data_IF_894905006812
#
_entry.id   IF_894905006812
#
_cell.length_a   1.000
_cell.length_b   1.000
_cell.length_c   1.000
_cell.angle_alpha   90.00
_cell.angle_beta   90.00
_cell.angle_gamma   90.00
#
_symmetry.space_group_name_H-M   'P 1'
#
loop_
_entity.id
_entity.type
_entity.pdbx_description
1 polymer ?
#
# COMPACT_ATOMS: atom_id res chain seq x y z
N UNK A 1 -27.97 -68.03 -0.05
CA UNK A 1 -26.75 -66.87 0.73
C UNK A 1 -25.39 -66.54 0.67
N UNK A 2 -24.70 -67.05 0.51
CA UNK A 2 -22.88 -66.40 0.01
C UNK A 2 -23.11 -65.54 -0.85
N UNK A 3 -23.92 -65.90 -1.90
CA UNK A 3 -23.45 -64.65 -3.02
C UNK A 3 -24.26 -63.25 -3.10
N UNK A 4 -25.04 -63.09 -2.25
CA UNK A 4 -25.96 -62.12 -1.59
C UNK A 4 -24.87 -61.20 -0.64
N UNK A 5 -24.45 -61.36 0.32
CA UNK A 5 -23.59 -60.84 1.05
C UNK A 5 -22.20 -60.53 0.57
N UNK A 6 -21.61 -61.26 -0.77
CA UNK A 6 -20.76 -60.47 -1.37
C UNK A 6 -21.51 -59.03 -2.21
N UNK A 7 -22.29 -59.02 -3.03
CA UNK A 7 -23.22 -58.04 -3.39
C UNK A 7 -23.23 -56.63 -2.65
N UNK A 8 -23.92 -56.93 -1.34
CA UNK A 8 -24.02 -55.83 -0.27
C UNK A 8 -22.62 -55.38 -0.04
N UNK A 9 -21.25 -56.56 0.21
CA UNK A 9 -19.91 -55.74 0.69
C UNK A 9 -19.39 -55.16 -0.63
N UNK A 10 -19.76 -55.24 -1.78
CA UNK A 10 -19.28 -54.27 -2.91
C UNK A 10 -19.88 -53.16 -2.91
N UNK A 11 -21.79 -52.97 -3.02
CA UNK A 11 -21.72 -52.19 -2.34
C UNK A 11 -21.71 -51.17 -1.30
N UNK A 12 -21.69 -51.53 -0.62
CA UNK A 12 -20.82 -50.62 0.71
C UNK A 12 -19.51 -50.47 0.49
N UNK A 13 -18.53 -50.90 -0.35
CA UNK A 13 -17.34 -50.71 -0.76
C UNK A 13 -16.96 -48.82 -1.25
N UNK A 14 -18.06 -48.60 -1.99
CA UNK A 14 -18.27 -47.85 -3.21
C UNK A 14 -18.85 -46.33 -2.27
N UNK A 15 -19.42 -46.66 -1.02
CA UNK A 15 -19.65 -45.28 -0.13
C UNK A 15 -18.94 -45.00 0.77
N UNK A 16 -17.73 -46.06 1.08
CA UNK A 16 -16.52 -45.29 1.79
C UNK A 16 -15.48 -43.95 0.96
N UNK A 17 -15.39 -43.96 -0.50
CA UNK A 17 -14.48 -43.56 -0.76
C UNK A 17 -14.55 -41.88 -1.65
N UNK A 18 -15.98 -41.47 -0.94
CA UNK A 18 -16.14 -40.09 -1.22
C UNK A 18 -16.35 -39.41 0.09
N UNK A 19 -16.22 -39.84 1.32
CA UNK A 19 -16.03 -39.07 2.91
C UNK A 19 -14.71 -39.32 3.33
N UNK A 20 -13.82 -40.08 3.06
CA UNK A 20 -12.06 -39.84 3.37
C UNK A 20 -10.90 -38.98 2.47
N UNK A 21 -11.77 -37.72 1.82
CA UNK A 21 -10.86 -36.78 1.87
C UNK A 21 -10.70 -35.64 2.04
N UNK A 22 -12.09 -35.26 3.14
CA UNK A 22 -12.17 -34.28 3.82
C UNK A 22 -11.36 -34.70 5.69
N UNK A 23 -11.41 -35.86 5.58
CA UNK A 23 -10.53 -36.20 6.86
C UNK A 23 -9.48 -36.19 6.41
N UNK A 24 -8.86 -36.80 5.31
CA UNK A 24 -7.19 -36.33 5.32
C UNK A 24 -6.80 -35.05 5.27
N UNK A 25 -7.43 -34.25 4.89
CA UNK A 25 -6.89 -32.74 5.34
C UNK A 25 -7.40 -31.77 6.51
N UNK A 26 -8.49 -32.57 6.94
CA UNK A 26 -8.60 -32.36 8.83
C UNK A 26 -7.46 -33.11 9.73
N UNK A 27 -6.85 -34.40 9.56
CA UNK A 27 -5.64 -34.69 9.72
C UNK A 27 -4.47 -33.59 10.09
N UNK A 28 -4.02 -33.25 8.54
CA UNK A 28 -3.34 -32.43 7.71
C UNK A 28 -3.10 -31.43 8.65
N UNK A 29 -4.40 -30.40 9.34
CA UNK A 29 -4.65 -29.47 9.41
C UNK A 29 -4.26 -29.13 11.33
N UNK A 30 -4.98 -30.64 11.94
CA UNK A 30 -4.71 -31.04 12.70
C UNK A 30 -3.37 -31.16 13.35
N UNK A 31 -2.48 -31.65 12.57
CA UNK A 31 -1.24 -31.94 12.85
C UNK A 31 -0.31 -30.71 13.43
N UNK A 32 -0.79 -29.24 11.86
CA UNK A 32 0.12 -28.23 12.06
C UNK A 32 -0.56 -27.20 12.48
N UNK A 33 -2.42 -26.91 12.81
CA UNK A 33 -2.64 -25.78 13.39
C UNK A 33 -1.75 -25.32 14.73
N UNK A 34 -1.31 -26.51 15.19
CA UNK A 34 -0.52 -25.49 16.83
C UNK A 34 1.14 -25.67 16.59
N UNK A 35 1.62 -25.55 15.00
CA UNK A 35 3.06 -25.55 14.87
C UNK A 35 3.29 -24.05 14.86
N UNK A 36 4.52 -23.82 15.63
CA UNK A 36 5.25 -22.92 15.21
C UNK A 36 5.70 -22.07 14.10
N UNK A 37 5.19 -20.75 13.81
CA UNK A 37 5.37 -20.50 12.03
C UNK A 37 4.56 -21.04 11.18
N UNK A 38 3.06 -21.21 11.55
CA UNK A 38 2.02 -21.60 11.18
C UNK A 38 0.92 -20.89 11.66
N UNK A 39 0.21 -20.22 10.86
CA UNK A 39 -0.82 -19.61 11.27
C UNK A 39 -2.36 -20.38 10.58
N UNK A 40 -2.94 -20.82 11.56
CA UNK A 40 -4.49 -21.62 11.14
C UNK A 40 -5.51 -20.90 11.42
N UNK A 41 -6.79 -21.12 10.08
CA UNK A 41 -8.11 -20.33 11.04
C UNK A 41 -9.07 -21.70 10.40
N UNK A 42 -9.67 -21.76 11.44
CA UNK A 42 -10.87 -22.51 11.22
C UNK A 42 -12.22 -22.13 11.51
N UNK A 43 -13.29 -21.93 10.44
CA UNK A 43 -14.55 -21.29 10.98
C UNK A 43 -15.50 -22.67 10.23
N UNK A 44 -16.38 -22.98 11.73
CA UNK A 44 -17.61 -24.23 11.27
C UNK A 44 -18.81 -23.45 11.32
N UNK A 45 -19.62 -24.49 10.20
CA UNK A 45 -20.93 -23.89 9.91
C UNK A 45 -22.09 -23.18 10.88
N UNK A 46 -21.88 -23.42 12.11
CA UNK A 46 -23.06 -22.36 12.83
C UNK A 46 -22.54 -21.19 12.46
N UNK A 47 -21.51 -20.60 12.32
CA UNK A 47 -21.08 -19.33 12.16
C UNK A 47 -20.88 -18.70 11.16
N UNK A 48 -21.18 -19.72 9.68
CA UNK A 48 -21.90 -19.21 8.75
C UNK A 48 -23.39 -19.19 8.28
N UNK A 49 -23.57 -20.11 9.26
CA UNK A 49 -25.33 -19.96 9.88
C UNK A 49 -25.66 -18.41 10.09
N UNK A 50 -25.09 -18.18 11.75
CA UNK A 50 -24.93 -16.86 11.98
C UNK A 50 -24.92 -15.55 10.88
N UNK A 51 -23.81 -15.74 10.37
CA UNK A 51 -23.51 -14.74 9.00
C UNK A 51 -24.63 -14.97 7.95
N UNK A 52 -25.29 -15.68 7.74
CA UNK A 52 -26.42 -15.88 7.06
C UNK A 52 -28.05 -15.02 7.49
N UNK A 53 -27.91 -15.10 8.38
CA UNK A 53 -29.25 -14.70 9.57
C UNK A 53 -29.08 -12.96 10.09
N UNK A 54 -27.52 -12.30 9.68
CA UNK A 54 -27.25 -10.89 9.69
C UNK A 54 -28.17 -10.05 9.03
N UNK A 55 -29.33 -9.51 9.31
CA UNK A 55 -29.55 -8.51 7.95
C UNK A 55 -28.80 -7.41 8.33
N UNK A 56 -27.82 -6.81 7.27
CA UNK A 56 -26.79 -5.34 6.96
C UNK A 56 -27.44 -5.17 5.67
N UNK A 57 -28.03 -4.24 5.37
CA UNK A 57 -28.02 -3.13 4.65
C UNK A 57 -27.08 -2.89 3.80
N UNK A 58 -26.65 -4.01 3.18
CA UNK A 58 -25.26 -4.09 1.97
C UNK A 58 -25.44 -4.73 0.49
N UNK A 59 -25.66 -4.43 -0.34
CA UNK A 59 -26.19 -4.71 -1.84
C UNK A 59 -25.42 -5.87 -2.34
N UNK A 60 -23.78 -5.77 -1.57
CA UNK A 60 -23.14 -6.93 -1.99
C UNK A 60 -23.42 -8.06 -0.77
N UNK A 61 -23.62 -8.07 -0.03
CA UNK A 61 -24.11 -9.02 1.08
C UNK A 61 -24.91 -9.96 0.48
N UNK A 62 -26.27 -9.38 0.03
CA UNK A 62 -27.32 -10.21 -0.33
C UNK A 62 -26.55 -10.83 -1.35
N UNK A 63 -26.21 -10.94 -2.67
CA UNK A 63 -25.37 -11.54 -3.38
C UNK A 63 -25.11 -13.13 -2.97
N UNK A 64 -23.74 -12.50 -1.97
CA UNK A 64 -23.19 -13.91 -1.05
C UNK A 64 -23.96 -14.60 -0.12
N UNK A 65 -25.01 -13.90 0.59
CA UNK A 65 -25.86 -14.82 1.56
C UNK A 65 -26.33 -16.12 1.11
N UNK A 66 -26.71 -16.23 0.00
CA UNK A 66 -27.48 -17.56 -0.75
C UNK A 66 -26.35 -18.69 -0.86
N UNK A 67 -24.67 -18.09 -0.69
CA UNK A 67 -23.58 -19.28 -0.98
C UNK A 67 -23.49 -19.38 0.81
N UNK A 68 -23.38 -18.08 1.66
CA UNK A 68 -23.17 -18.47 2.64
C UNK A 68 -23.57 -19.76 3.36
N UNK A 69 -24.91 -20.14 3.20
CA UNK A 69 -25.76 -21.30 3.47
C UNK A 69 -25.31 -22.54 2.83
N UNK A 70 -24.62 -22.15 2.12
CA UNK A 70 -23.80 -23.93 1.44
C UNK A 70 -22.95 -23.95 1.64
N UNK A 71 -21.90 -23.43 2.46
CA UNK A 71 -20.46 -23.22 3.22
C UNK A 71 -20.94 -24.25 4.75
N UNK A 72 -20.28 -25.17 4.59
CA UNK A 72 -20.18 -26.09 5.85
C UNK A 72 -18.47 -25.78 6.79
N UNK A 73 -17.81 -25.06 6.07
CA UNK A 73 -16.80 -25.13 7.11
C UNK A 73 -15.64 -24.20 6.09
N UNK A 74 -14.79 -23.51 6.90
CA UNK A 74 -13.33 -23.00 5.86
C UNK A 74 -12.31 -23.28 7.39
N UNK A 75 -11.33 -23.29 6.24
CA UNK A 75 -10.20 -23.96 6.89
C UNK A 75 -8.84 -23.13 6.17
N UNK A 76 -8.14 -22.77 6.89
CA UNK A 76 -6.53 -21.70 6.27
C UNK A 76 -5.93 -22.54 7.10
N UNK A 77 -4.79 -22.49 6.54
CA UNK A 77 -3.29 -22.94 6.87
C UNK A 77 -1.95 -21.70 6.13
N UNK A 78 -1.52 -21.17 7.08
CA UNK A 78 -0.77 -20.09 6.36
C UNK A 78 0.66 -20.01 6.81
N UNK A 79 1.73 -20.12 5.93
CA UNK A 79 3.23 -20.54 6.80
C UNK A 79 4.04 -19.59 5.53
N UNK A 80 5.21 -18.75 6.64
CA UNK A 80 5.85 -18.17 6.42
C UNK A 80 7.24 -17.95 6.99
N UNK A 81 8.25 -17.54 6.09
CA UNK A 81 9.45 -17.49 6.70
C UNK A 81 10.24 -17.17 7.79
N UNK A 82 10.96 -17.69 8.74
CA UNK A 82 11.08 -17.45 10.12
C UNK A 82 11.77 -16.47 9.70
N UNK A 83 11.73 -15.33 10.45
CA UNK A 83 12.68 -13.72 10.41
C UNK A 83 13.80 -13.83 11.02
N UNK A 84 14.47 -14.63 11.86
CA UNK A 84 15.70 -15.28 12.28
C UNK A 84 16.15 -16.82 11.70
N UNK A 85 15.85 -16.91 10.42
CA UNK A 85 16.71 -18.07 9.56
C UNK A 85 17.87 -18.57 9.72
N UNK A 86 18.51 -18.26 10.33
CA UNK A 86 20.37 -18.40 10.92
C UNK A 86 20.07 -18.68 12.53
N UNK A 87 19.46 -18.85 13.19
CA UNK A 87 19.12 -18.77 14.90
C UNK A 87 19.03 -20.33 14.85
N UNK A 88 19.33 -21.25 15.82
CA UNK A 88 19.00 -22.91 16.12
C UNK A 88 17.89 -22.62 16.09
N UNK A 89 16.87 -22.12 16.56
CA UNK A 89 15.16 -21.91 16.69
C UNK A 89 14.80 -21.64 15.50
N UNK A 90 15.39 -20.62 14.75
CA UNK A 90 14.73 -20.51 13.48
C UNK A 90 15.05 -21.60 12.37
N UNK A 91 16.16 -22.28 12.56
CA UNK A 91 16.46 -23.88 11.71
C UNK A 91 15.49 -24.43 12.13
N UNK A 92 15.08 -25.11 13.39
CA UNK A 92 14.13 -25.42 13.86
C UNK A 92 12.70 -25.53 12.94
N UNK A 93 12.13 -24.13 13.02
CA UNK A 93 11.12 -23.79 12.41
C UNK A 93 11.41 -23.82 10.97
N UNK A 94 11.85 -23.95 10.34
CA UNK A 94 12.15 -23.99 8.77
C UNK A 94 12.16 -25.50 8.61
N UNK A 95 13.04 -26.31 9.48
CA UNK A 95 12.34 -27.99 9.17
C UNK A 95 11.56 -28.06 9.35
N UNK A 96 10.67 -28.02 10.26
CA UNK A 96 8.85 -27.91 10.60
C UNK A 96 8.00 -27.25 9.48
N UNK A 97 8.33 -26.41 8.71
CA UNK A 97 7.92 -25.99 7.77
C UNK A 97 8.66 -26.46 6.43
N UNK A 98 9.39 -26.86 5.91
CA UNK A 98 9.99 -27.70 5.31
C UNK A 98 8.84 -29.42 5.21
N UNK A 99 8.84 -29.75 6.39
CA UNK A 99 8.03 -31.03 6.25
C UNK A 99 6.84 -30.62 6.05
N UNK A 100 5.90 -29.85 6.68
CA UNK A 100 5.10 -28.80 6.21
C UNK A 100 4.82 -29.33 4.91
N UNK A 101 5.42 -28.15 4.14
CA UNK A 101 5.82 -28.27 2.52
C UNK A 101 5.23 -29.61 1.55
N UNK A 102 6.09 -30.46 1.97
CA UNK A 102 6.27 -31.75 1.72
C UNK A 102 4.64 -32.69 2.25
N UNK A 103 4.59 -32.57 3.49
CA UNK A 103 3.60 -33.17 3.71
C UNK A 103 1.99 -32.43 2.97
N UNK A 104 2.26 -31.29 2.02
CA UNK A 104 0.94 -30.46 1.69
C UNK A 104 1.52 -31.22 0.20
N UNK A 105 2.20 -31.13 -0.21
CA UNK A 105 2.79 -31.55 -1.72
C UNK A 105 1.96 -32.99 -1.85
N UNK A 106 2.45 -33.57 -0.63
CA UNK A 106 2.00 -35.49 -0.58
C UNK A 106 0.58 -35.62 -0.87
N UNK A 107 0.18 -34.55 0.31
CA UNK A 107 -1.39 -34.62 0.42
C UNK A 107 -2.44 -34.44 -0.94
N UNK A 108 -1.64 -33.09 -1.43
CA UNK A 108 -2.26 -32.87 -2.67
C UNK A 108 -2.23 -34.08 -4.16
N UNK A 109 -1.09 -35.07 -3.74
CA UNK A 109 -0.85 -35.58 -5.16
C UNK A 109 -1.66 -37.17 -4.76
N UNK A 110 -2.25 -36.81 -3.43
CA UNK A 110 -2.93 -38.50 -3.24
C UNK A 110 -4.85 -37.93 -2.84
N UNK A 111 -4.93 -36.74 -3.61
CA UNK A 111 -6.28 -36.63 -2.85
C UNK A 111 -6.70 -37.01 -4.58
N UNK A 112 -8.56 -36.88 -4.99
CA UNK A 112 -9.26 -37.60 -6.09
C UNK A 112 -9.86 -36.51 -6.31
N UNK A 113 -9.24 -35.27 -6.63
CA UNK A 113 -9.47 -34.20 -6.89
C UNK A 113 -9.07 -33.71 -8.36
N UNK A 114 -10.10 -32.94 -8.95
CA UNK A 114 -9.86 -32.14 -10.39
C UNK A 114 -8.92 -30.56 -10.44
N UNK A 115 -8.19 -31.12 -11.09
CA UNK A 115 -7.83 -29.31 -11.47
C UNK A 115 -8.55 -28.40 -12.15
N UNK A 116 -9.08 -27.23 -11.80
CA UNK A 116 -9.74 -26.48 -12.55
C UNK A 116 -8.98 -25.83 -13.28
N UNK A 117 -8.29 -24.68 -12.45
CA UNK A 117 -7.45 -24.07 -12.40
C UNK A 117 -6.04 -23.69 -11.56
N UNK A 118 -5.08 -23.60 -12.68
CA UNK A 118 -3.56 -23.21 -12.04
C UNK A 118 -3.37 -22.02 -12.86
N UNK A 119 -2.40 -21.49 -11.94
CA UNK A 119 -1.80 -20.65 -11.85
C UNK A 119 0.09 -20.42 -11.66
N UNK A 120 0.54 -19.66 -12.80
CA UNK A 120 1.92 -20.50 -12.52
C UNK A 120 2.90 -18.62 -12.60
N UNK A 121 3.02 -18.20 -11.46
CA UNK A 121 4.32 -16.19 -12.23
C UNK A 121 5.09 -16.22 -10.96
N UNK A 122 5.86 -16.18 -11.62
CA UNK A 122 7.31 -15.37 -10.84
C UNK A 122 8.16 -16.31 -9.59
N UNK A 123 7.38 -17.96 -9.93
CA UNK A 123 7.80 -18.70 -8.91
C UNK A 123 7.01 -19.18 -8.08
N UNK A 124 5.60 -18.61 -7.79
CA UNK A 124 4.26 -18.64 -7.11
C UNK A 124 3.83 -19.92 -8.10
N UNK A 125 2.66 -20.62 -7.59
CA UNK A 125 2.34 -21.82 -7.96
C UNK A 125 0.89 -21.88 -7.25
N UNK A 126 -0.34 -21.97 -7.88
CA UNK A 126 -1.43 -21.27 -7.59
C UNK A 126 -2.41 -22.29 -8.29
N UNK A 127 -3.03 -23.45 -7.40
CA UNK A 127 -3.97 -24.49 -8.10
C UNK A 127 -5.15 -24.54 -7.35
N UNK A 128 -6.74 -24.41 -7.77
CA UNK A 128 -8.05 -24.37 -7.44
C UNK A 128 -8.03 -25.77 -7.75
N UNK A 129 -8.74 -26.76 -6.72
CA UNK A 129 -8.90 -27.98 -7.13
C UNK A 129 -10.33 -28.38 -6.17
N UNK A 130 -10.97 -29.38 -6.74
CA UNK A 130 -12.52 -29.51 -6.53
C UNK A 130 -12.82 -31.80 -6.26
N UNK A 131 -12.98 -31.73 -5.44
CA UNK A 131 -14.32 -33.06 -5.74
C UNK A 131 -14.63 -33.45 -6.43
N UNK A 132 -14.87 -33.97 -7.32
CA UNK A 132 -15.77 -34.73 -7.85
C UNK A 132 -17.21 -33.76 -8.47
N UNK A 133 -16.69 -33.58 -9.69
CA UNK A 133 -17.78 -32.21 -10.19
C UNK A 133 -18.72 -32.69 -10.73
N UNK A 134 -19.85 -33.43 -9.76
CA UNK A 134 -21.09 -34.12 -10.55
C UNK A 134 -22.41 -33.15 -10.75
N UNK A 135 -22.92 -33.38 -11.97
CA UNK A 135 -23.91 -32.80 -12.26
C UNK A 135 -23.62 -31.01 -12.07
N UNK A 136 -22.13 -30.22 -12.33
CA UNK A 136 -21.65 -28.95 -12.32
C UNK A 136 -21.78 -28.68 -10.99
N UNK A 137 -21.98 -28.98 -10.06
CA UNK A 137 -21.61 -28.77 -8.34
C UNK A 137 -20.35 -29.67 -8.01
N UNK A 138 -19.53 -28.54 -7.19
CA UNK A 138 -18.27 -28.90 -6.50
C UNK A 138 -18.71 -29.40 -5.63
N UNK A 139 -18.02 -30.35 -4.87
CA UNK A 139 -18.43 -30.81 -3.80
C UNK A 139 -16.31 -29.96 -2.90
N UNK A 140 -16.49 -29.21 -2.14
CA UNK A 140 -15.28 -29.01 -1.24
C UNK A 140 -14.10 -28.36 -2.29
N UNK A 141 -14.05 -26.73 -2.25
CA UNK A 141 -12.80 -26.25 -2.52
C UNK A 141 -11.83 -26.02 -2.14
N UNK A 142 -10.84 -26.30 -2.46
CA UNK A 142 -9.18 -26.49 -2.52
C UNK A 142 -8.66 -25.58 -3.07
N UNK A 143 -8.08 -24.55 -2.58
CA UNK A 143 -7.20 -23.55 -3.18
C UNK A 143 -5.94 -23.61 -2.43
N UNK A 144 -4.63 -23.82 -3.24
CA UNK A 144 -3.13 -23.91 -2.42
C UNK A 144 -2.57 -23.33 -3.35
N UNK A 145 -1.56 -22.42 -2.89
CA UNK A 145 -1.05 -21.26 -3.31
C UNK A 145 0.57 -21.64 -2.36
N UNK A 146 1.57 -22.11 -3.74
CA UNK A 146 2.81 -22.31 -3.42
C UNK A 146 3.64 -21.09 -3.61
N UNK A 147 3.78 -20.09 -2.52
CA UNK A 147 4.87 -19.09 -3.05
C UNK A 147 6.27 -19.32 -3.13
N UNK A 148 7.27 -20.92 -2.84
CA UNK A 148 8.27 -20.74 -2.45
C UNK A 148 9.31 -20.52 -1.43
N UNK A 149 10.29 -21.17 -1.54
CA UNK A 149 11.19 -20.84 -0.19
C UNK A 149 10.58 -21.30 1.45
N UNK A 150 9.41 -22.03 1.30
CA UNK A 150 8.70 -21.55 2.52
C UNK A 150 7.42 -21.40 2.66
N UNK A 151 6.95 -20.46 1.78
CA UNK A 151 5.34 -19.48 2.08
C UNK A 151 4.46 -20.45 1.44
N UNK A 152 3.59 -21.00 1.80
CA UNK A 152 2.66 -21.67 0.77
C UNK A 152 1.48 -21.04 2.41
N UNK A 153 0.35 -21.27 1.23
CA UNK A 153 -1.09 -20.88 1.37
C UNK A 153 -2.34 -22.10 1.41
N UNK A 154 -2.72 -22.81 2.53
CA UNK A 154 -3.94 -23.45 1.49
C UNK A 154 -4.97 -23.41 2.25
N UNK A 155 -6.23 -23.31 1.59
CA UNK A 155 -7.55 -22.90 2.02
C UNK A 155 -8.48 -23.90 1.38
N UNK A 156 -9.17 -24.41 2.39
CA UNK A 156 -10.53 -25.54 2.13
C UNK A 156 -11.57 -25.13 2.39
N UNK A 157 -12.76 -24.73 1.66
CA UNK A 157 -13.56 -24.48 1.51
C UNK A 157 -14.67 -25.59 1.85
N UNK A 158 -15.14 -26.46 2.90
CA UNK A 158 -16.10 -27.64 3.04
C UNK A 158 -17.38 -26.85 2.45
N UNK A 159 -18.32 -27.33 1.01
CA UNK A 159 -19.30 -27.35 1.03
C UNK A 159 -19.67 -28.00 -0.51
N UNK A 160 -21.23 -27.31 -0.67
CA UNK A 160 -21.52 -27.86 -2.15
C UNK A 160 -21.57 -26.54 -3.19
N UNK A 161 -21.04 -26.62 -3.71
CA UNK A 161 -20.63 -25.16 -5.06
C UNK A 161 -20.96 -25.45 -6.31
N UNK A 162 -22.45 -24.81 -6.92
CA UNK A 162 -22.35 -24.88 -8.88
C UNK A 162 -20.99 -23.96 -9.02
N UNK A 163 -20.74 -23.87 -10.34
CA UNK A 163 -20.32 -23.46 -10.90
C UNK A 163 -20.84 -22.01 -11.62
N UNK A 164 -22.35 -21.85 -11.21
CA UNK A 164 -22.47 -20.38 -11.19
C UNK A 164 -22.17 -19.51 -9.58
N UNK A 165 -22.22 -20.61 -8.75
CA UNK A 165 -21.96 -20.22 -7.30
C UNK A 165 -20.59 -19.66 -7.31
N UNK A 166 -19.29 -20.29 -7.95
CA UNK A 166 -17.89 -19.78 -7.70
C UNK A 166 -18.03 -18.39 -8.93
N UNK A 167 -18.95 -18.51 -9.96
CA UNK A 167 -18.43 -17.40 -10.89
C UNK A 167 -19.04 -16.35 -10.25
N UNK A 168 -20.11 -16.07 -9.61
CA UNK A 168 -20.76 -15.13 -8.31
C UNK A 168 -19.20 -14.81 -7.65
N UNK A 169 -18.60 -15.44 -6.70
CA UNK A 169 -17.52 -15.58 -5.98
C UNK A 169 -16.61 -14.54 -6.92
N UNK A 170 -16.14 -15.10 -8.03
CA UNK A 170 -15.41 -14.11 -9.00
C UNK A 170 -15.71 -13.10 -9.68
N UNK A 171 -16.93 -13.54 -10.16
CA UNK A 171 -17.24 -12.14 -10.62
C UNK A 171 -18.27 -10.77 -9.66
N UNK A 172 -18.54 -11.34 -8.49
CA UNK A 172 -18.40 -10.06 -7.13
C UNK A 172 -17.33 -9.42 -7.66
N UNK A 173 -16.26 -9.34 -8.01
CA UNK A 173 -15.05 -8.33 -7.93
C UNK A 173 -15.16 -7.54 -9.41
N UNK A 174 -15.89 -7.63 -10.60
CA UNK A 174 -15.97 -6.79 -11.54
C UNK A 174 -16.63 -6.72 -12.30
N UNK A 175 -17.00 -5.15 -12.45
CA UNK A 175 -17.48 -3.83 -13.27
C UNK A 175 -18.91 -3.55 -13.10
N UNK A 176 -19.37 -2.27 -12.54
CA UNK A 176 -19.76 -1.19 -13.15
C UNK A 176 -20.01 -0.27 -12.06
N UNK A 177 -19.85 1.42 -12.88
CA UNK A 177 -20.36 2.27 -12.05
C UNK A 177 -21.57 2.75 -10.72
N UNK A 178 -20.65 2.82 -9.70
CA UNK A 178 -21.48 3.87 -8.74
C UNK A 178 -21.60 3.09 -7.54
N UNK A 179 -21.13 3.94 -6.41
CA UNK A 179 -21.39 3.23 -4.82
C UNK A 179 -20.48 2.27 -4.22
N UNK A 180 -19.42 2.89 -3.50
CA UNK A 180 -18.62 2.02 -2.90
C UNK A 180 -18.43 1.80 -1.12
N UNK A 181 -19.02 1.26 -0.88
CA UNK A 181 -19.22 0.76 0.35
C UNK A 181 -18.31 -0.50 0.39
N UNK A 182 -17.64 -1.25 1.12
CA UNK A 182 -17.00 -2.48 0.88
C UNK A 182 -16.41 -2.50 2.04
N UNK A 183 -17.17 -3.64 2.77
CA UNK A 183 -16.48 -4.33 4.38
C UNK A 183 -15.76 -5.04 4.07
N UNK A 184 -14.54 -5.14 5.14
CA UNK A 184 -13.62 -6.51 4.91
C UNK A 184 -13.59 -7.30 5.79
N UNK A 185 -13.93 -8.52 5.40
CA UNK A 185 -13.97 -9.47 6.43
C UNK A 185 -12.52 -10.13 7.26
N UNK A 186 -12.09 -9.10 7.96
CA UNK A 186 -11.24 -9.64 8.85
C UNK A 186 -11.44 -10.10 10.20
N UNK A 187 -10.97 -12.17 9.96
CA UNK A 187 -11.58 -12.16 11.25
C UNK A 187 -9.91 -12.41 11.79
N UNK A 188 -9.54 -11.94 13.07
CA UNK A 188 -8.74 -11.36 14.33
C UNK A 188 -9.35 -12.43 15.42
N UNK A 189 -8.74 -13.36 15.80
CA UNK A 189 -8.65 -13.78 17.53
C UNK A 189 -7.98 -12.96 17.92
N UNK A 190 -8.63 -12.85 19.29
CA UNK A 190 -8.27 -11.59 20.35
C UNK A 190 -6.61 -11.92 20.87
N UNK A 191 -5.61 -10.99 21.35
CA UNK A 191 -5.33 -11.53 22.06
C UNK A 191 -3.25 -11.41 21.29
N UNK A 192 -2.67 -10.91 20.63
CA UNK A 192 -1.67 -10.21 21.24
C UNK A 192 -1.32 -8.81 20.79
N UNK A 193 -0.95 -7.88 20.53
CA UNK A 193 -0.48 -6.46 20.29
C UNK A 193 -0.86 -6.01 18.54
N UNK A 194 -2.07 -5.32 18.97
CA UNK A 194 -2.81 -5.02 17.29
C UNK A 194 -1.95 -3.92 17.17
N UNK A 195 -0.55 -3.26 16.97
CA UNK A 195 0.18 -2.22 16.74
C UNK A 195 0.85 -2.16 15.40
N UNK A 196 0.31 -2.83 14.30
CA UNK A 196 1.44 -3.49 13.38
C UNK A 196 0.13 -3.92 12.03
N UNK A 197 -1.11 -4.20 12.13
CA UNK A 197 -1.51 -4.81 11.21
C UNK A 197 -2.62 -3.31 10.58
N UNK A 198 -1.80 -2.95 9.90
CA UNK A 198 -2.39 -1.58 8.47
C UNK A 198 -3.47 -2.47 7.45
N UNK A 199 -4.59 -1.85 6.98
CA UNK A 199 -5.45 -2.01 5.71
C UNK A 199 -5.26 -1.17 4.37
N UNK A 200 -4.97 -2.33 3.98
CA UNK A 200 -5.17 -2.37 1.92
C UNK A 200 -5.85 -2.02 1.68
N UNK A 201 -6.10 -0.78 0.66
CA UNK A 201 -6.87 -0.47 0.20
C UNK A 201 -6.58 -0.19 -1.34
N UNK A 202 -8.28 -0.81 -1.70
CA UNK A 202 -8.09 -1.20 -3.54
C UNK A 202 -8.27 0.52 -4.31
N UNK A 203 -7.05 1.31 -4.78
CA UNK A 203 -7.50 2.45 -5.63
C UNK A 203 -6.87 2.09 -7.12
N UNK A 204 -7.81 2.92 -8.30
CA UNK A 204 -7.34 2.95 -9.32
C UNK A 204 -6.02 3.70 -8.94
N UNK A 205 -5.25 3.30 -10.82
CA UNK A 205 -3.41 4.02 -11.16
C UNK A 205 -4.04 5.55 -10.82
N UNK A 206 -2.56 6.20 -10.31
CA UNK A 206 -2.50 7.32 -10.02
C UNK A 206 -1.17 8.05 -10.42
N UNK A 207 -1.27 9.26 -10.73
CA UNK A 207 0.27 9.76 -11.13
C UNK A 207 0.72 10.99 -10.12
N UNK A 208 -0.80 11.41 -9.34
CA UNK A 208 -0.94 12.60 -8.83
C UNK A 208 -1.01 12.13 -6.84
N UNK A 209 -0.80 12.65 -6.07
CA UNK A 209 -0.91 12.47 -4.72
C UNK A 209 -1.24 14.12 -4.08
N UNK A 210 -2.73 13.79 -3.11
CA UNK A 210 -3.04 14.74 -2.68
C UNK A 210 -3.49 14.54 -1.03
N UNK A 211 -2.45 15.10 -0.32
CA UNK A 211 -2.44 14.65 1.18
C UNK A 211 -2.98 15.76 1.81
N UNK A 212 -3.91 15.68 2.96
CA UNK A 212 -4.22 16.56 4.13
C UNK A 212 -4.77 16.34 5.46
N UNK A 213 -4.74 16.88 5.94
CA UNK A 213 -5.28 16.73 7.62
C UNK A 213 -4.93 15.83 8.68
N UNK A 214 -3.19 16.38 8.59
CA UNK A 214 -2.11 15.60 9.46
C UNK A 214 -2.03 14.11 9.32
N UNK A 215 -2.02 13.84 8.08
CA UNK A 215 -1.46 12.25 7.20
C UNK A 215 -0.18 12.31 7.33
N UNK A 216 0.31 11.32 7.77
CA UNK A 216 1.63 10.89 7.70
C UNK A 216 1.77 9.66 6.27
N UNK A 217 2.45 9.96 4.86
CA UNK A 217 2.79 9.44 3.93
C UNK A 217 3.60 9.19 4.29
N UNK A 218 3.72 7.69 3.79
CA UNK A 218 5.05 7.45 3.13
C UNK A 218 4.85 6.38 1.60
N UNK A 219 5.54 7.18 1.00
CA UNK A 219 5.63 6.82 -0.52
C UNK A 219 6.95 6.35 -1.19
N UNK A 220 7.20 5.32 -2.44
CA UNK A 220 7.84 4.22 -2.54
C UNK A 220 7.78 4.53 -4.20
N UNK A 221 8.42 4.98 -4.77
CA UNK A 221 8.20 4.87 -6.59
C UNK A 221 8.45 3.41 -7.16
N UNK A 222 7.48 2.38 -7.57
CA UNK A 222 7.66 0.90 -7.36
C UNK A 222 6.21 0.17 -8.14
N UNK A 223 6.30 -1.03 -8.26
CA UNK A 223 4.92 -1.43 -9.59
C UNK A 223 4.93 -2.47 -8.54
N UNK A 224 3.87 -3.05 -8.28
CA UNK A 224 2.24 -2.31 -8.57
C UNK A 224 2.03 -1.72 -7.24
N UNK A 225 0.96 -0.28 -8.01
CA UNK A 225 0.30 0.38 -7.25
C UNK A 225 -0.81 -0.48 -6.11
N UNK A 226 -0.23 0.04 -4.85
CA UNK A 226 -0.69 -0.62 -3.53
C UNK A 226 -0.88 0.93 -2.41
N UNK A 227 -1.99 0.94 -1.62
CA UNK A 227 -2.15 1.71 -0.69
C UNK A 227 -2.49 1.04 0.42
N UNK A 228 -1.38 1.37 1.87
CA UNK A 228 -1.85 0.60 2.88
C UNK A 228 -1.52 1.53 4.33
N UNK A 229 -2.40 1.40 4.71
CA UNK A 229 -3.25 2.36 5.67
C UNK A 229 -2.80 1.66 7.25
N UNK A 230 -2.62 2.24 7.93
CA UNK A 230 -1.82 1.70 9.51
C UNK A 230 -2.50 2.81 10.08
N UNK A 231 -3.25 2.75 11.07
CA UNK A 231 -4.02 3.34 11.82
C UNK A 231 -4.61 2.45 12.97
N UNK A 232 -5.17 3.61 14.17
CA UNK A 232 -5.94 2.50 15.06
C UNK A 232 -7.10 2.01 14.54
N UNK A 233 -7.24 0.50 14.99
CA UNK A 233 -8.90 -0.20 14.42
C UNK A 233 -10.08 0.54 14.39
N UNK A 234 -10.05 1.16 15.36
CA UNK A 234 -11.56 2.26 15.40
C UNK A 234 -11.62 2.87 14.48
N UNK A 235 -10.48 3.46 14.20
CA UNK A 235 -10.40 5.24 13.50
C UNK A 235 -9.79 4.80 11.79
N UNK A 236 -9.69 3.67 11.50
CA UNK A 236 -9.46 3.27 10.13
C UNK A 236 -10.49 3.98 9.00
N UNK A 237 -11.68 4.06 9.48
CA UNK A 237 -12.83 4.68 8.57
C UNK A 237 -13.32 6.09 8.57
N UNK A 238 -11.96 6.80 9.12
CA UNK A 238 -11.84 7.74 9.13
C UNK A 238 -10.61 8.39 8.43
N UNK A 239 -10.05 7.17 7.82
CA UNK A 239 -8.67 7.67 7.14
C UNK A 239 -9.22 7.61 5.38
N UNK A 240 -9.69 8.50 4.53
CA UNK A 240 -10.14 8.41 3.33
C UNK A 240 -8.99 8.21 2.25
N UNK A 241 -9.11 7.30 1.42
CA UNK A 241 -8.08 7.07 0.54
C UNK A 241 -9.05 7.17 -1.17
N UNK A 242 -8.93 7.95 -1.75
CA UNK A 242 -9.92 7.79 -2.87
C UNK A 242 -9.26 8.27 -4.33
N UNK A 243 -8.66 7.70 -5.41
CA UNK A 243 -8.44 8.32 -6.06
C UNK A 243 -9.87 9.63 -7.35
N UNK A 244 -9.40 10.75 -7.96
CA UNK A 244 -10.03 11.35 -8.75
C UNK A 244 -9.50 12.08 -9.39
N UNK A 245 -9.55 11.87 -10.83
CA UNK A 245 -8.93 12.10 -11.92
C UNK A 245 -7.15 11.84 -12.14
N UNK A 246 -7.51 10.67 -11.50
CA UNK A 246 -5.57 10.50 -11.43
C UNK A 246 -4.69 10.63 -10.29
N UNK A 247 -5.31 11.51 -9.44
CA UNK A 247 -4.87 12.29 -8.17
C UNK A 247 -5.19 11.17 -7.08
N UNK A 248 -4.50 10.43 -6.61
CA UNK A 248 -5.09 9.90 -5.06
C UNK A 248 -5.31 11.23 -3.83
N UNK A 249 -6.34 11.03 -3.30
CA UNK A 249 -6.54 12.00 -2.06
C UNK A 249 -6.72 11.03 -0.74
N UNK A 250 -5.49 11.58 -0.23
CA UNK A 250 -5.49 11.01 1.16
C UNK A 250 -5.70 11.82 2.65
N UNK A 251 -6.88 11.86 3.29
CA UNK A 251 -6.97 13.24 4.11
C UNK A 251 -7.96 11.95 5.24
N UNK A 252 -7.95 13.22 6.59
CA UNK A 252 -8.93 12.56 7.65
C UNK A 252 -10.24 13.08 7.16
N UNK A 253 -10.97 12.12 7.08
CA UNK A 253 -12.93 12.65 7.61
C UNK A 253 -13.41 12.48 8.74
N UNK A 254 -13.65 13.27 9.35
CA UNK A 254 -14.39 12.90 10.71
C UNK A 254 -15.58 12.62 10.85
N UNK A 255 -16.38 12.92 9.82
CA UNK A 255 -17.82 12.47 9.65
C UNK A 255 -18.74 13.16 10.66
N UNK A 256 -18.48 14.29 11.10
CA UNK A 256 -18.90 14.71 12.15
C UNK A 256 -18.64 14.59 14.13
N UNK A 257 -17.88 14.22 13.97
CA UNK A 257 -17.35 13.77 15.12
C UNK A 257 -16.41 14.73 15.67
N UNK A 258 -16.18 14.96 16.68
CA UNK A 258 -15.36 16.28 17.55
C UNK A 258 -14.14 15.38 18.10
N UNK A 259 -12.83 16.18 17.73
CA UNK A 259 -11.83 15.53 18.81
C UNK A 259 -11.31 14.22 18.05
N UNK A 260 -11.43 13.79 16.69
CA UNK A 260 -10.80 12.18 16.46
C UNK A 260 -9.19 12.56 16.79
N UNK A 261 -8.66 12.06 17.38
CA UNK A 261 -6.70 11.48 17.90
C UNK A 261 -6.79 10.19 17.55
N UNK A 262 -5.96 10.20 16.47
CA UNK A 262 -4.85 8.89 16.70
C UNK A 262 -3.98 8.84 16.82
N UNK A 263 -3.28 7.32 17.26
CA UNK A 263 -2.04 7.08 18.15
C UNK A 263 -1.31 7.20 17.24
N UNK A 264 -1.45 6.14 16.54
CA UNK A 264 -0.78 5.90 15.09
C UNK A 264 -1.62 6.49 13.46
N UNK A 265 -0.90 6.91 12.77
CA UNK A 265 -1.72 7.36 11.67
C UNK A 265 -0.50 7.17 10.88
N UNK A 266 -0.13 6.36 9.67
CA UNK A 266 0.69 5.94 8.45
C UNK A 266 0.10 5.61 7.54
N UNK A 267 0.08 6.14 6.19
CA UNK A 267 -0.81 5.41 4.66
C UNK A 267 0.96 5.05 4.09
N UNK A 268 1.24 4.03 4.00
CA UNK A 268 2.36 3.22 3.01
C UNK A 268 1.89 3.32 1.59
N UNK A 269 2.43 4.19 0.72
CA UNK A 269 1.80 4.37 -1.01
C UNK A 269 2.95 3.83 -1.62
N UNK A 270 2.78 2.84 -2.74
CA UNK A 270 3.76 2.56 -4.01
C UNK A 270 2.45 2.55 -4.98
N UNK A 271 3.25 3.38 -6.19
CA UNK A 271 3.25 3.91 -7.55
C UNK A 271 4.43 3.70 -8.70
N UNK A 272 3.65 3.46 -9.92
CA UNK A 272 5.23 3.53 -11.00
C UNK A 272 5.37 4.79 -10.91
N UNK A 273 4.34 5.94 -11.40
CA UNK A 273 4.35 6.98 -11.41
C UNK A 273 4.19 7.97 -10.40
N UNK A 274 4.99 9.02 -10.49
CA UNK A 274 4.67 10.11 -9.15
C UNK A 274 4.65 11.86 -10.33
N UNK A 275 4.16 12.60 -11.00
CA UNK A 275 4.17 13.51 -11.49
C UNK A 275 3.81 15.08 -10.28
N UNK A 276 2.46 14.67 -9.70
CA UNK A 276 2.40 16.01 -9.13
C UNK A 276 2.20 15.61 -7.47
N UNK A 277 2.92 15.89 -6.40
CA UNK A 277 2.81 15.95 -5.19
C UNK A 277 2.19 17.20 -4.33
N UNK A 278 0.91 17.39 -3.59
CA UNK A 278 0.28 18.42 -2.65
C UNK A 278 0.17 17.87 -1.38
N UNK A 279 0.80 18.52 -0.75
CA UNK A 279 0.71 18.28 0.80
C UNK A 279 0.08 19.88 1.46
N UNK A 280 -0.70 19.52 2.06
CA UNK A 280 -1.51 20.91 3.06
C UNK A 280 -1.65 20.29 4.47
N UNK A 281 -2.60 21.02 5.33
CA UNK A 281 -2.61 21.30 6.69
C UNK A 281 -2.73 20.18 7.84
N UNK A 282 -1.01 20.33 7.75
CA UNK A 282 -0.08 20.07 8.86
C UNK A 282 0.37 18.32 8.39
N UNK A 283 0.18 17.76 7.02
CA UNK A 283 0.49 16.64 6.65
C UNK A 283 1.95 16.44 6.16
N UNK A 284 2.49 15.33 6.89
CA UNK A 284 3.75 14.72 6.32
C UNK A 284 4.26 13.64 4.95
N UNK A 285 4.75 14.07 4.03
CA UNK A 285 4.75 13.42 2.78
C UNK A 285 6.61 13.02 3.12
N UNK A 286 6.91 12.07 3.01
CA UNK A 286 8.30 11.04 3.01
C UNK A 286 8.64 10.53 1.71
N UNK A 287 9.04 10.44 0.47
CA UNK A 287 10.02 9.75 0.07
C UNK A 287 10.73 8.39 0.23
N UNK A 288 10.58 7.35 -0.02
CA UNK A 288 11.67 6.18 0.53
C UNK A 288 12.59 6.74 0.00
N UNK A 289 12.41 5.92 -1.94
CA UNK A 289 13.91 5.93 -2.89
C UNK A 289 13.26 7.25 -3.78
N UNK A 290 14.09 7.83 -4.72
CA UNK A 290 14.23 8.62 -5.29
C UNK A 290 12.97 8.63 -6.89
N UNK A 291 12.43 9.30 -6.71
CA UNK A 291 11.42 9.80 -8.00
C UNK A 291 12.13 9.78 -9.12
N UNK A 292 11.91 9.13 -9.97
CA UNK A 292 12.28 9.75 -11.32
C UNK A 292 11.06 9.85 -12.87
N UNK A 293 11.11 10.90 -12.99
CA UNK A 293 9.91 11.62 -14.25
C UNK A 293 10.41 12.55 -15.55
N UNK A 294 9.97 12.81 -16.32
CA UNK A 294 9.95 13.93 -17.25
C UNK A 294 10.30 15.52 -16.75
N UNK A 295 9.10 15.72 -16.01
CA UNK A 295 8.42 16.68 -15.10
C UNK A 295 7.63 16.48 -13.55
N UNK A 296 8.15 17.52 -12.57
CA UNK A 296 7.51 17.04 -11.80
C UNK A 296 6.89 18.54 -11.05
N UNK A 297 5.92 18.53 -10.35
CA UNK A 297 5.04 19.38 -9.23
C UNK A 297 4.78 19.23 -8.18
N UNK A 298 5.13 20.12 -7.19
CA UNK A 298 5.09 20.10 -5.41
C UNK A 298 4.78 20.64 -4.95
N UNK A 299 3.61 21.36 -4.25
CA UNK A 299 3.30 21.89 -3.57
C UNK A 299 2.92 21.28 -1.86
N UNK A 300 3.50 22.82 -0.93
CA UNK A 300 3.54 22.20 -0.19
C UNK A 300 3.17 23.83 0.74
N UNK A 301 1.49 23.74 1.35
CA UNK A 301 1.08 24.31 2.32
C UNK A 301 0.52 24.35 3.76
N UNK A 302 0.31 25.29 4.42
CA UNK A 302 -0.36 25.42 5.89
C UNK A 302 0.29 23.94 6.63
N UNK A 303 1.64 24.57 6.98
CA UNK A 303 2.36 23.65 8.09
C UNK A 303 2.59 22.36 7.30
N UNK A 304 2.29 22.24 6.65
CA UNK A 304 2.69 20.48 5.66
C UNK A 304 4.30 20.38 5.93
N UNK A 305 4.82 19.68 5.96
CA UNK A 305 6.29 18.56 5.90
C UNK A 305 5.84 17.28 4.25
N UNK A 306 7.44 18.13 3.85
CA UNK A 306 7.37 16.96 2.59
C UNK A 306 9.02 17.10 2.23
N UNK A 307 9.75 15.65 2.23
CA UNK A 307 10.98 14.72 2.51
C UNK A 307 11.23 13.97 1.18
N UNK A 308 12.30 14.39 0.14
CA UNK A 308 12.16 12.98 -0.78
C UNK A 308 13.37 13.65 -2.01
N UNK A 309 13.96 12.94 -2.12
CA UNK A 309 14.91 13.15 -3.44
C UNK A 309 14.65 12.81 -5.06
N UNK A 310 14.60 13.73 -5.98
CA UNK A 310 13.53 13.50 -7.31
C UNK A 310 14.80 13.76 -8.40
N UNK A 311 14.39 12.82 -8.98
CA UNK A 311 15.14 12.61 -10.56
C UNK A 311 14.85 13.15 -11.74
N UNK A 312 14.71 14.77 -12.07
CA UNK A 312 13.49 15.16 -13.04
C UNK A 312 14.24 15.36 -14.14
N UNK A 313 13.75 15.08 -15.65
CA UNK A 313 15.00 15.52 -17.11
C UNK A 313 14.47 16.53 -17.24
N UNK A 314 13.62 17.06 -17.47
CA UNK A 314 12.61 18.41 -17.91
C UNK A 314 13.00 19.75 -17.02
N UNK A 315 12.15 19.82 -16.10
CA UNK A 315 11.62 20.44 -14.98
C UNK A 315 10.74 19.96 -13.97
N UNK A 316 11.41 21.00 -12.46
CA UNK A 316 10.76 20.50 -11.52
C UNK A 316 10.09 21.92 -11.11
N UNK A 317 8.92 22.12 -10.59
CA UNK A 317 8.22 23.01 -10.29
C UNK A 317 7.54 22.88 -8.36
N UNK A 318 8.38 23.67 -7.63
CA UNK A 318 7.70 23.32 -6.43
C UNK A 318 7.43 25.08 -5.42
N UNK A 319 6.50 25.08 -4.91
CA UNK A 319 5.81 25.73 -3.86
C UNK A 319 5.51 25.69 -3.04
N UNK A 320 5.61 26.54 -2.01
CA UNK A 320 6.11 26.37 -0.38
C UNK A 320 5.14 27.16 0.20
N UNK A 321 4.11 27.20 1.29
CA UNK A 321 3.86 28.55 1.54
C UNK A 321 2.97 28.16 2.93
N UNK A 322 2.63 29.57 3.74
CA UNK A 322 1.61 29.10 4.95
C UNK A 322 2.71 28.13 6.04
N UNK A 323 4.19 28.25 6.28
CA UNK A 323 4.61 27.90 7.56
C UNK A 323 5.04 26.55 7.02
N UNK A 324 5.39 26.01 5.84
CA UNK A 324 5.56 24.79 5.56
C UNK A 324 6.92 24.43 5.49
N UNK A 325 6.86 23.20 5.83
CA UNK A 325 9.04 23.15 5.84
C UNK A 325 9.24 22.07 4.63
N UNK A 326 10.16 21.58 3.22
CA UNK A 326 10.63 21.03 2.40
C UNK A 326 12.20 20.75 2.55
N UNK A 327 12.24 19.45 2.36
CA UNK A 327 14.13 18.80 2.40
C UNK A 327 13.87 18.08 1.39
N UNK A 328 14.49 18.72 -0.15
CA UNK A 328 14.11 17.89 -1.12
C UNK A 328 15.83 17.54 -1.56
N UNK A 329 16.35 16.86 -1.74
CA UNK A 329 17.21 16.49 -3.01
C UNK A 329 16.95 16.48 -4.33
N UNK A 330 17.71 17.20 -5.51
CA UNK A 330 16.93 16.97 -6.49
C UNK A 330 17.63 17.19 -7.48
N UNK A 331 17.82 16.70 -8.43
CA UNK A 331 18.77 16.40 -9.71
C UNK A 331 17.58 16.81 -11.10
N UNK A 332 17.49 18.14 -11.85
CA UNK A 332 16.64 18.52 -12.54
C UNK A 332 18.03 19.22 -14.12
N UNK A 333 16.72 19.56 -14.76
CA UNK A 333 17.19 20.21 -15.90
C UNK A 333 17.05 21.65 -15.72
N UNK A 334 15.82 22.09 -15.25
CA UNK A 334 15.25 23.19 -14.48
C UNK A 334 14.75 22.95 -13.09
N UNK A 335 15.08 24.45 -12.52
CA UNK A 335 14.04 24.02 -11.30
C UNK A 335 13.45 25.21 -11.08
N UNK A 336 12.29 25.39 -10.56
CA UNK A 336 11.25 26.81 -10.50
C UNK A 336 11.12 26.55 -8.87
N UNK A 337 11.78 27.75 -7.56
CA UNK A 337 11.01 27.65 -6.57
C UNK A 337 9.77 29.19 -6.02
N UNK A 338 8.87 28.50 -5.94
CA UNK A 338 7.97 29.76 -5.04
C UNK A 338 8.26 29.53 -3.37
N UNK A 339 8.74 30.50 -2.76
CA UNK A 339 8.13 30.28 -1.17
C UNK A 339 7.58 31.58 -0.53
N UNK A 340 6.66 31.37 0.36
CA UNK A 340 6.39 32.91 0.77
C UNK A 340 5.51 32.24 2.07
N UNK A 341 5.41 33.24 3.22
CA UNK A 341 4.33 33.36 3.97
C UNK A 341 5.09 32.32 5.00
N UNK A 342 6.46 32.85 5.42
CA UNK A 342 7.30 32.05 6.41
C UNK A 342 7.57 30.75 6.55
N UNK A 343 7.55 30.06 5.18
CA UNK A 343 7.65 28.80 4.51
C UNK A 343 9.44 28.57 4.71
N UNK A 344 9.77 27.50 4.95
CA UNK A 344 10.82 27.11 4.69
C UNK A 344 11.22 26.38 3.80
N UNK A 345 12.14 26.09 3.14
CA UNK A 345 12.92 25.17 2.14
C UNK A 345 13.91 25.24 2.07
N UNK A 346 14.19 23.67 1.95
CA UNK A 346 15.63 23.57 2.04
C UNK A 346 16.04 22.50 0.74
N UNK A 347 16.89 22.97 -0.46
CA UNK A 347 16.63 22.14 -1.54
C UNK A 347 18.35 21.83 -1.71
N UNK A 348 18.91 20.48 -1.87
CA UNK A 348 20.40 19.89 -2.06
C UNK A 348 20.38 19.08 -3.63
N UNK A 349 21.68 19.17 -4.45
CA UNK A 349 22.11 18.65 -5.68
C UNK A 349 22.08 19.66 -6.41
N UNK A 350 21.88 18.79 -7.76
CA UNK A 350 21.86 20.17 -8.90
C UNK A 350 20.86 20.29 -10.13
N UNK A 351 20.96 21.41 -10.97
CA UNK A 351 20.35 21.74 -11.85
C UNK A 351 21.22 22.62 -12.85
N UNK A 352 20.31 22.94 -14.29
CA UNK A 352 21.27 23.65 -15.26
C UNK A 352 20.83 24.53 -15.06
N UNK A 353 19.59 25.17 -14.72
CA UNK A 353 19.16 26.63 -14.59
C UNK A 353 18.03 26.50 -13.38
N UNK A 354 17.84 27.99 -13.02
CA UNK A 354 16.59 27.65 -12.11
C UNK A 354 16.02 29.30 -11.61
N UNK A 355 15.11 29.43 -11.43
CA UNK A 355 13.94 30.21 -11.04
C UNK A 355 13.72 30.20 -9.54
N UNK A 356 13.94 31.26 -8.79
CA UNK A 356 13.57 31.19 -7.46
C UNK A 356 12.95 32.68 -6.89
N UNK A 357 11.94 32.28 -6.45
CA UNK A 357 10.92 33.64 -6.34
C UNK A 357 10.57 33.64 -4.55
N UNK A 358 10.95 34.16 -3.76
CA UNK A 358 10.60 34.36 -2.31
C UNK A 358 10.54 35.70 -2.10
N UNK A 359 9.11 35.60 -0.99
CA UNK A 359 8.51 36.54 -0.33
C UNK A 359 8.03 36.26 1.04
N UNK A 360 7.90 37.64 1.91
CA UNK A 360 6.63 37.01 2.86
C UNK A 360 7.77 36.66 3.91
N UNK A 361 8.45 36.77 4.09
CA UNK A 361 9.44 36.29 5.80
C UNK A 361 9.96 34.83 5.26
N UNK A 362 9.96 34.13 3.99
CA UNK A 362 10.07 32.90 3.82
C UNK A 362 11.84 32.68 3.62
N UNK A 363 12.18 31.28 4.01
CA UNK A 363 13.69 31.27 3.88
C UNK A 363 13.33 29.90 3.26
N UNK A 364 14.38 30.15 1.82
CA UNK A 364 15.04 29.06 1.33
C UNK A 364 16.35 29.65 1.20
N UNK A 365 17.10 27.93 1.57
CA UNK A 365 18.55 27.49 1.40
C UNK A 365 18.63 26.30 0.32
N UNK A 366 19.31 27.02 -0.67
CA UNK A 366 19.78 26.05 -1.94
C UNK A 366 21.14 26.11 -2.21
N UNK A 367 22.24 26.66 -1.21
CA UNK A 367 23.75 26.73 -1.25
C UNK A 367 23.94 25.51 -1.79
N UNK A 368 23.28 24.26 -1.35
CA UNK A 368 23.74 23.24 -1.83
C UNK A 368 23.14 22.56 -3.00
N UNK A 369 22.31 23.36 -3.71
CA UNK A 369 22.06 22.86 -4.53
C UNK A 369 22.43 23.63 -5.91
N UNK A 370 23.66 23.18 -6.75
CA UNK A 370 24.45 23.61 -7.63
C UNK A 370 23.67 24.18 -9.27
N UNK A 371 23.58 25.36 -9.44
CA UNK A 371 23.35 25.93 -10.57
C UNK A 371 23.85 26.47 -11.22
N UNK A 372 23.53 26.64 -12.87
CA UNK A 372 24.54 26.93 -13.58
C UNK A 372 24.21 28.38 -13.80
N UNK A 373 22.93 28.74 -14.31
CA UNK A 373 22.45 29.98 -14.10
C UNK A 373 21.12 30.22 -13.28
N UNK A 374 21.01 31.08 -13.17
CA UNK A 374 19.77 31.47 -12.24
C UNK A 374 18.98 32.74 -11.96
N UNK A 375 18.15 32.87 -12.35
CA UNK A 375 17.04 34.21 -11.55
C UNK A 375 16.54 34.07 -10.41
N UNK A 376 16.93 35.05 -9.46
CA UNK A 376 16.28 34.75 -8.01
C UNK A 376 15.59 36.22 -7.78
N UNK A 377 14.52 35.93 -7.41
CA UNK A 377 14.19 37.00 -6.69
C UNK A 377 13.67 37.07 -4.69
N UNK A 378 14.13 38.05 -4.14
CA UNK A 378 13.84 38.07 -2.70
C UNK A 378 13.06 39.07 -1.88
N UNK A 379 12.03 39.16 -1.64
CA UNK A 379 10.63 40.17 -1.69
C UNK A 379 10.91 40.14 -0.02
N UNK A 380 9.93 41.16 0.99
CA UNK A 380 9.29 41.47 2.39
C UNK A 380 9.78 40.77 2.84
N UNK A 381 11.44 40.83 3.16
CA UNK A 381 12.10 39.99 4.03
C UNK A 381 12.21 38.59 4.37
N UNK A 382 12.50 38.29 2.67
CA UNK A 382 12.59 36.90 2.46
C UNK A 382 14.19 36.29 2.53
N UNK A 383 14.89 35.29 3.07
CA UNK A 383 16.19 34.89 2.67
C UNK A 383 16.29 34.10 2.02
N UNK A 384 16.85 34.27 1.11
CA UNK A 384 17.74 33.22 0.40
C UNK A 384 18.85 32.74 0.03
N UNK A 385 19.79 31.41 -0.12
CA UNK A 385 21.04 30.97 0.15
C UNK A 385 21.33 29.77 -1.13
N UNK A 386 21.83 30.67 -2.15
CA UNK A 386 21.92 29.69 -3.68
C UNK A 386 23.49 29.12 -3.90
N UNK A 387 23.75 28.42 -4.70
CA UNK A 387 25.11 28.30 -5.36
C UNK A 387 24.86 28.05 -6.92
N UNK A 388 25.71 28.98 -7.37
CA UNK A 388 25.23 29.54 -8.79
C UNK A 388 26.77 29.45 -9.50
N UNK A 389 27.27 29.01 -10.28
CA UNK A 389 28.80 28.92 -11.13
C UNK A 389 28.92 29.71 -12.20
N UNK A 390 27.56 30.13 -13.25
CA UNK A 390 27.71 30.62 -14.29
C UNK A 390 27.62 32.24 -14.39
N UNK A 391 26.00 32.29 -14.43
CA UNK A 391 25.35 33.48 -14.21
C UNK A 391 24.19 33.73 -13.20
N UNK A 392 24.06 34.77 -13.00
CA UNK A 392 23.42 35.17 -11.59
C UNK A 392 22.36 36.38 -11.78
N UNK A 393 21.17 36.46 -12.21
CA UNK A 393 20.35 37.35 -12.04
C UNK A 393 19.69 37.55 -10.59
N UNK A 394 19.58 38.99 -9.84
CA UNK A 394 19.26 38.77 -8.95
C UNK A 394 18.50 40.40 -8.77
N UNK A 395 17.56 39.78 -7.85
CA UNK A 395 16.42 40.87 -7.64
C UNK A 395 16.44 41.20 -5.85
N UNK A 396 16.69 42.45 -5.22
CA UNK A 396 15.99 42.33 -3.67
C UNK A 396 16.13 43.24 -3.40
N UNK A 397 14.75 43.44 -2.63
CA UNK A 397 13.86 44.54 -2.30
C UNK A 397 12.94 44.61 -1.12
N UNK A 398 12.79 45.57 -0.24
CA UNK A 398 11.43 45.08 1.17
C UNK A 398 12.29 44.19 1.97
N UNK A 399 13.62 44.60 2.55
CA UNK A 399 14.28 43.83 3.48
C UNK A 399 14.74 42.11 2.89
N UNK A 400 14.42 42.34 1.73
CA UNK A 400 15.09 40.46 0.91
C UNK A 400 16.68 40.68 0.88
N UNK A 401 16.64 39.34 1.09
CA UNK A 401 18.60 38.81 1.59
C UNK A 401 18.68 38.10 0.76
N UNK A 402 19.20 38.21 -0.22
CA UNK A 402 20.23 36.99 -0.98
C UNK A 402 21.92 36.87 -1.07
N UNK A 403 22.25 35.57 -0.01
CA UNK A 403 23.21 34.88 -0.03
C UNK A 403 23.79 34.23 -1.36
N UNK A 404 24.80 34.06 -1.93
CA UNK A 404 25.13 33.32 -2.97
C UNK A 404 26.59 32.74 -2.47
N UNK A 405 26.95 32.07 -3.25
CA UNK A 405 28.19 30.85 -3.13
C UNK A 405 28.71 30.58 -4.65
N UNK A 406 29.59 30.52 -5.28
CA UNK A 406 30.30 30.30 -6.46
C UNK A 406 31.03 31.58 -7.23
N UNK A 407 31.30 31.58 -8.22
CA UNK A 407 31.98 32.74 -8.84
C UNK A 407 30.96 33.55 -10.38
N UNK A 408 30.11 33.35 -10.22
CA UNK A 408 28.77 33.66 -11.60
C UNK A 408 29.32 35.08 -12.06
N UNK A 409 28.91 35.59 -13.33
CA UNK A 409 28.80 36.88 -13.82
C UNK A 409 27.12 37.31 -13.07
N UNK A 410 27.32 38.27 -12.31
CA UNK A 410 26.58 38.81 -11.85
C UNK A 410 26.01 39.93 -12.61
N UNK A 411 24.12 40.08 -12.17
CA UNK A 411 23.59 40.98 -13.10
C UNK A 411 22.19 41.11 -11.65
N UNK A 412 22.38 42.36 -11.44
CA UNK A 412 21.92 42.46 -9.41
C UNK A 412 21.10 43.83 -9.57
N UNK A 413 19.90 43.96 -9.34
CA UNK A 413 19.00 44.68 -9.27
C UNK A 413 18.42 44.74 -7.61
N UNK A 414 19.01 45.57 -7.21
CA UNK A 414 19.32 45.76 -5.51
C UNK A 414 18.80 46.93 -4.91
N UNK A 415 17.55 46.88 -4.88
CA UNK A 415 16.98 48.42 -3.71
C UNK A 415 17.14 48.39 -2.31
N UNK A 416 18.38 48.86 -2.22
CA UNK A 416 18.94 49.65 -0.96
C UNK A 416 17.71 50.39 0.29
N UNK A 417 17.14 51.28 -0.71
CA UNK A 417 15.84 51.99 0.33
C UNK A 417 15.37 51.45 0.48
N UNK A 418 14.68 50.09 0.41
CA UNK A 418 13.73 49.47 1.02
C UNK A 418 14.83 48.66 1.78
N UNK A 419 15.90 48.11 1.88
CA UNK A 419 16.05 47.24 2.93
C UNK A 419 16.51 45.92 1.60
N UNK A 420 16.74 46.04 0.49
CA UNK A 420 17.10 44.50 -0.27
C UNK A 420 18.66 44.32 0.06
N UNK A 421 19.10 43.55 0.21
CA UNK A 421 20.92 43.06 0.55
C UNK A 421 21.24 41.90 -0.50
N UNK A 422 22.11 41.69 -1.15
CA UNK A 422 23.10 40.88 -2.00
C UNK A 422 24.14 40.67 -0.68
N UNK A 423 24.94 39.38 -1.16
CA UNK A 423 25.97 39.14 -0.31
C UNK A 423 26.77 37.90 -0.73
N UNK A 424 27.79 37.48 -0.54
CA UNK A 424 28.48 36.56 -1.32
C UNK A 424 28.85 35.36 0.28
N UNK A 425 28.98 34.15 0.23
CA UNK A 425 28.82 33.29 1.71
C UNK A 425 30.20 32.45 0.83
N UNK A 426 30.97 32.22 2.13
CA UNK A 426 32.12 31.03 1.85
C UNK A 426 31.73 29.65 1.20
#
# INVERSE_FOLDING_TARGET
MKKICILFALAFSHFFTVSGQSDKFDRLFEKYQEVEGVTSIKIAKPMFGMLSSLNIDDSQLDQIKPLLSKINGLKILITENPEKANTKEGIQVQTHLSQLNKDVASYLKTLNYSEIMSVNNSGAKIKFLSAEAKDGILDDLLLSIDGGKGENILVMLDGKLSMDDVNKIINSSETKTNTRTNTRTSFTTENNSSYLNGEARNVSEFSGINISTGVNVVFKQESPTNVKVIADADKLQYVITRVENGVLKVYIDNKGQKNIKFRNLSVNISSPRMDNIKVSSGANFRVVNSITENSMSIDASSGANVKGDFKITNAVDIAVSSGSNIRLGVTAGSVMVKASSGSNAAIEGKANSGIIDISSGALCKADELKLDELEAEATSGANLSVNVSRRLKVRASSGGLVKYKGRPEIEANINKISGGTLKPID
#
